data_IF_676775238462
#
_entry.id   IF_676775238462
#
_cell.length_a   1.000
_cell.length_b   1.000
_cell.length_c   1.000
_cell.angle_alpha   90.00
_cell.angle_beta   90.00
_cell.angle_gamma   90.00
#
_symmetry.space_group_name_H-M   'P 1'
#
loop_
_entity.id
_entity.type
_entity.pdbx_description
1 polymer ?
#
# COMPACT_ATOMS: atom_id res chain seq x y z
N UNK A 1 11.74 19.50 -17.99
CA UNK A 1 11.17 18.76 -17.16
C UNK A 1 11.51 17.38 -17.67
N UNK A 2 12.80 16.39 -17.26
CA UNK A 2 13.15 15.16 -17.74
C UNK A 2 11.47 14.16 -17.09
N UNK A 3 10.80 13.59 -18.25
CA UNK A 3 10.21 12.50 -17.32
C UNK A 3 10.52 11.50 -16.53
N UNK A 4 9.96 11.06 -15.84
CA UNK A 4 10.15 9.56 -14.70
C UNK A 4 10.29 8.77 -15.82
N UNK A 5 11.36 7.84 -15.99
CA UNK A 5 11.27 6.59 -16.32
C UNK A 5 10.31 5.42 -16.08
N UNK A 6 9.32 4.78 -17.13
CA UNK A 6 8.07 4.36 -17.35
C UNK A 6 8.54 3.39 -15.70
N UNK A 7 9.78 2.31 -16.04
CA UNK A 7 10.03 1.46 -15.22
C UNK A 7 9.82 1.91 -13.68
N UNK A 8 9.87 3.34 -13.70
CA UNK A 8 9.98 3.84 -12.13
C UNK A 8 8.92 4.39 -11.81
N UNK A 9 7.67 4.63 -12.65
CA UNK A 9 6.77 4.74 -12.75
C UNK A 9 5.43 4.47 -11.94
N UNK A 10 5.56 2.85 -11.68
CA UNK A 10 4.49 1.47 -11.02
C UNK A 10 5.51 2.19 -9.41
N UNK A 11 6.34 1.91 -9.45
CA UNK A 11 6.99 1.42 -8.01
C UNK A 11 6.77 2.99 -7.09
N UNK A 12 7.06 3.88 -8.16
CA UNK A 12 6.91 5.25 -7.47
C UNK A 12 5.56 5.31 -6.89
N UNK A 13 4.81 5.27 -7.72
CA UNK A 13 3.10 5.54 -7.44
C UNK A 13 2.75 4.15 -6.36
N UNK A 14 3.44 3.17 -6.15
CA UNK A 14 2.57 2.04 -5.13
C UNK A 14 3.15 2.75 -4.28
N UNK A 15 4.33 3.36 -3.53
CA UNK A 15 5.16 3.70 -2.57
C UNK A 15 4.23 4.83 -2.59
N UNK A 16 3.91 6.17 -2.93
CA UNK A 16 2.66 7.19 -2.80
C UNK A 16 1.47 6.79 -2.03
N UNK A 17 1.05 5.64 -3.24
CA UNK A 17 -0.25 5.62 -2.88
C UNK A 17 -1.06 4.64 -1.56
N UNK A 18 -0.32 3.57 -1.68
CA UNK A 18 -0.33 2.67 0.05
C UNK A 18 0.00 3.47 1.31
N UNK A 19 1.10 4.16 1.22
CA UNK A 19 0.76 4.73 2.79
C UNK A 19 -0.25 6.37 2.71
N UNK A 20 -0.56 6.85 1.54
CA UNK A 20 -1.69 7.50 1.60
C UNK A 20 -3.06 6.68 1.56
N UNK A 21 -3.36 5.76 1.31
CA UNK A 21 -4.39 4.57 1.52
C UNK A 21 -4.99 4.34 2.82
N UNK A 22 -3.61 3.97 3.46
CA UNK A 22 -3.37 3.45 4.97
C UNK A 22 -3.26 4.49 5.81
N UNK A 23 -3.02 5.75 5.99
CA UNK A 23 -3.33 6.78 6.43
C UNK A 23 -4.18 7.51 6.52
N UNK A 24 -4.92 7.35 5.44
CA UNK A 24 -5.93 8.50 5.03
C UNK A 24 -7.13 7.32 5.16
N UNK A 25 -7.50 6.07 5.11
CA UNK A 25 -8.68 5.76 5.58
C UNK A 25 -9.28 5.36 7.08
N UNK A 26 -8.20 5.24 7.92
CA UNK A 26 -8.18 6.03 9.74
C UNK A 26 -9.22 6.92 9.81
N UNK A 27 -7.97 8.28 9.23
CA UNK A 27 -8.84 8.99 9.50
C UNK A 27 -10.15 10.01 9.16
N UNK A 28 -10.61 9.27 7.59
CA UNK A 28 -11.38 9.01 7.50
C UNK A 28 -12.93 8.28 7.98
N UNK A 29 -12.28 7.26 8.48
CA UNK A 29 -13.13 6.40 9.46
C UNK A 29 -13.84 6.84 10.58
N UNK A 30 -12.67 7.70 11.02
CA UNK A 30 -12.84 8.71 13.10
C UNK A 30 -13.14 9.87 12.60
N UNK A 31 -13.30 10.32 11.66
CA UNK A 31 -14.12 11.37 11.18
C UNK A 31 -15.94 11.14 10.99
N UNK A 32 -16.04 10.22 10.15
CA UNK A 32 -17.42 9.56 10.13
C UNK A 32 -17.97 9.33 11.15
N UNK A 33 -17.25 8.09 11.90
CA UNK A 33 -17.98 7.55 12.77
C UNK A 33 -17.66 8.31 14.51
N UNK A 34 -16.88 9.57 14.25
CA UNK A 34 -16.04 10.00 15.62
C UNK A 34 -17.00 10.67 16.94
N UNK A 35 -17.63 9.81 17.42
CA UNK A 35 -18.55 9.87 18.57
C UNK A 35 -17.74 9.39 20.00
N UNK A 36 -16.23 9.34 19.57
CA UNK A 36 -15.59 8.52 20.63
C UNK A 36 -15.03 9.21 21.88
N UNK A 37 -14.99 9.27 22.93
CA UNK A 37 -14.02 9.90 23.79
C UNK A 37 -12.82 10.32 23.83
N UNK A 38 -12.05 9.92 22.93
CA UNK A 38 -10.72 10.20 22.70
C UNK A 38 -10.54 11.49 21.26
N UNK A 39 -9.38 12.46 22.06
CA UNK A 39 -8.98 13.52 20.72
C UNK A 39 -9.08 12.45 19.44
N UNK A 40 -9.56 13.26 18.24
CA UNK A 40 -8.93 12.81 16.97
C UNK A 40 -7.56 12.17 16.66
N UNK A 41 -6.76 13.02 17.19
CA UNK A 41 -5.03 12.73 16.94
C UNK A 41 -4.64 11.34 17.88
N UNK A 42 -5.22 11.22 18.49
CA UNK A 42 -5.03 10.10 19.38
C UNK A 42 -5.62 8.97 18.73
N UNK A 43 -7.01 8.94 18.80
CA UNK A 43 -7.38 7.94 17.58
C UNK A 43 -7.06 7.33 16.83
N UNK A 44 -6.72 8.68 15.88
CA UNK A 44 -5.89 7.74 14.38
C UNK A 44 -4.67 7.71 14.91
N UNK A 45 -3.89 7.98 15.57
CA UNK A 45 -2.32 7.25 15.90
C UNK A 45 -2.66 6.18 16.38
N UNK A 46 -3.38 5.65 17.51
CA UNK A 46 -4.48 4.43 17.91
C UNK A 46 -4.06 3.34 16.51
N UNK A 47 -5.16 3.79 16.25
CA UNK A 47 -5.65 3.07 15.25
C UNK A 47 -4.54 2.66 13.85
N UNK A 48 -3.62 3.76 13.61
CA UNK A 48 -2.46 3.70 12.57
C UNK A 48 -1.57 2.67 13.21
N UNK A 49 -0.83 2.74 14.38
CA UNK A 49 -0.37 1.88 15.28
C UNK A 49 -0.51 0.53 14.85
N UNK A 50 -1.80 -0.04 15.33
CA UNK A 50 -1.88 -1.08 14.96
C UNK A 50 -2.31 -1.35 14.02
N UNK A 51 -2.56 -0.93 12.87
CA UNK A 51 -2.78 -1.30 11.77
C UNK A 51 -1.55 -1.49 10.33
N UNK A 52 -0.57 -0.44 11.05
CA UNK A 52 0.85 -0.50 9.69
C UNK A 52 1.14 -1.55 9.75
N UNK A 53 1.72 -2.02 11.28
CA UNK A 53 2.77 -3.35 11.01
C UNK A 53 2.16 -5.04 10.33
N UNK A 54 0.99 -4.96 10.48
CA UNK A 54 0.03 -6.30 9.29
C UNK A 54 -0.03 -5.49 8.21
N UNK A 55 -0.09 -4.14 7.35
CA UNK A 55 -0.06 -3.25 6.34
C UNK A 55 1.34 -3.60 5.62
N UNK A 56 2.41 -3.70 6.42
CA UNK A 56 3.51 -3.99 6.13
C UNK A 56 3.60 -5.16 5.50
N UNK A 57 3.51 -6.10 6.66
CA UNK A 57 3.69 -7.78 6.43
C UNK A 57 2.89 -8.13 4.76
N UNK A 58 1.31 -7.72 4.97
CA UNK A 58 0.81 -8.33 3.84
C UNK A 58 1.28 -7.17 2.17
N UNK A 59 1.83 -6.16 2.52
CA UNK A 59 2.78 -5.67 1.29
C UNK A 59 3.71 -6.37 1.18
N UNK A 60 4.74 -6.65 1.72
CA UNK A 60 6.14 -7.82 1.46
C UNK A 60 5.18 -9.32 1.12
N UNK A 61 4.55 -9.60 1.45
CA UNK A 61 4.06 -11.04 1.17
C UNK A 61 3.03 -10.82 0.02
N UNK A 62 2.43 -9.78 -0.87
CA UNK A 62 2.02 -9.97 -1.60
C UNK A 62 2.84 -9.46 -2.96
N UNK A 63 3.69 -8.41 -2.36
CA UNK A 63 4.91 -7.94 -3.28
C UNK A 63 5.44 -9.47 -4.21
N UNK A 64 6.00 -10.35 -2.85
CA UNK A 64 6.96 -11.21 -3.14
C UNK A 64 5.96 -12.27 -3.88
N UNK A 65 4.75 -12.34 -3.62
CA UNK A 65 4.26 -13.14 -4.50
C UNK A 65 3.92 -12.90 -5.79
N UNK A 66 3.17 -11.35 -5.69
CA UNK A 66 3.05 -11.04 -7.19
C UNK A 66 4.15 -11.55 -7.98
N UNK A 67 5.51 -10.69 -7.53
CA UNK A 67 6.48 -10.95 -8.28
C UNK A 67 6.88 -12.32 -8.71
N UNK A 68 6.93 -13.68 -7.83
CA UNK A 68 6.86 -15.07 -8.17
C UNK A 68 5.94 -15.12 -9.21
N UNK A 69 4.62 -14.61 -9.05
CA UNK A 69 3.74 -15.28 -10.18
C UNK A 69 3.89 -14.65 -11.47
N UNK A 70 4.78 -13.31 -11.21
CA UNK A 70 5.04 -12.67 -12.65
C UNK A 70 6.06 -13.32 -13.29
N UNK A 71 6.82 -13.59 -13.04
CA UNK A 71 8.06 -14.76 -12.83
C UNK A 71 7.73 -15.92 -13.52
N UNK A 72 6.84 -16.86 -13.34
CA UNK A 72 7.13 -18.14 -13.08
C UNK A 72 5.58 -18.04 -14.63
N UNK A 73 4.21 -16.77 -14.43
CA UNK A 73 3.12 -17.15 -15.47
C UNK A 73 3.78 -16.43 -16.63
N UNK A 74 4.08 -15.20 -16.49
CA UNK A 74 4.41 -14.65 -17.47
C UNK A 74 5.99 -14.18 -18.21
N UNK A 75 6.62 -14.16 -17.65
CA UNK A 75 8.44 -15.05 -18.32
C UNK A 75 8.29 -15.63 -18.85
N UNK A 76 7.75 -16.73 -18.00
CA UNK A 76 7.60 -18.76 -18.54
C UNK A 76 6.62 -18.91 -19.70
N UNK A 77 6.24 -17.60 -20.07
CA UNK A 77 6.00 -17.89 -21.61
C UNK A 77 7.12 -17.85 -22.73
N UNK A 78 7.08 -19.59 -23.04
CA UNK A 78 8.58 -19.56 -23.95
C UNK A 78 8.38 -18.67 -25.26
N UNK A 79 9.75 -17.82 -25.52
CA UNK A 79 9.47 -16.87 -26.81
C UNK A 79 9.67 -18.34 -28.13
N UNK A 80 8.51 -18.50 -28.34
CA UNK A 80 8.33 -20.02 -29.21
C UNK A 80 8.44 -18.88 -30.50
N UNK A 81 9.43 -19.05 -30.68
CA UNK A 81 9.55 -19.30 -32.45
C UNK A 81 9.31 -17.91 -33.46
#
# INVERSE_FOLDING_TARGET
>A
MKKLPHRFTFPLMALIMMPSMLLGMPAIFILQNGSGPLPFMDAWLYTVSQTTPWGLLMAITVGTFARLLVTRVLVEQPQSK
#
